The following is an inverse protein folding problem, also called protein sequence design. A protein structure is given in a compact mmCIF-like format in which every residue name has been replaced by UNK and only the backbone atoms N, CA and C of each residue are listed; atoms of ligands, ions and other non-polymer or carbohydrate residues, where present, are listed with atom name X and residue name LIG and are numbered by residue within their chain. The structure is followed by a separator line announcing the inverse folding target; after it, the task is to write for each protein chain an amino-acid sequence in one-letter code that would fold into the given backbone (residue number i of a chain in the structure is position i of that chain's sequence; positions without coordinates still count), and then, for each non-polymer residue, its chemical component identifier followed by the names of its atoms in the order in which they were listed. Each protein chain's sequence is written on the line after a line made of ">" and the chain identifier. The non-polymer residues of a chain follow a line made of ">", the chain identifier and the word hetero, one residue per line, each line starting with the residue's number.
data_IF_993462185910
#
_entry.id   IF_993462185910
#
_cell.length_a   1.000
_cell.length_b   1.000
_cell.length_c   1.000
_cell.angle_alpha   90.00
_cell.angle_beta   90.00
_cell.angle_gamma   90.00
#
_symmetry.space_group_name_H-M   'P 1'
#
loop_
_entity.id
_entity.type
_entity.pdbx_description
1 polymer ?
#
# COMPACT_ATOMS: atom_id res chain seq x y z
N UNK A 1 -5.90 -23.23 66.02
CA UNK A 1 -7.02 -23.48 64.40
C UNK A 1 -6.45 -22.42 63.31
N UNK A 2 -5.57 -23.30 62.62
CA UNK A 2 -4.98 -22.67 61.69
C UNK A 2 -5.52 -23.23 60.22
N UNK A 3 -5.83 -22.23 59.32
CA UNK A 3 -5.48 -22.36 57.67
C UNK A 3 -6.43 -23.23 56.85
N UNK A 4 -8.09 -23.02 57.15
CA UNK A 4 -9.04 -23.73 56.41
C UNK A 4 -8.79 -23.08 54.53
N UNK A 5 -7.84 -22.20 54.60
CA UNK A 5 -7.80 -21.57 53.08
C UNK A 5 -6.45 -22.01 52.47
N UNK A 6 -5.17 -22.54 53.07
CA UNK A 6 -3.82 -22.83 52.89
C UNK A 6 -3.54 -23.60 51.97
N UNK A 7 -3.13 -23.42 50.36
CA UNK A 7 -3.47 -24.21 49.30
C UNK A 7 -4.58 -24.10 48.42
N UNK A 8 -5.58 -23.12 48.73
CA UNK A 8 -6.83 -22.71 47.40
C UNK A 8 -6.44 -21.43 46.63
N UNK A 9 -6.07 -21.54 46.07
CA UNK A 9 -6.19 -20.63 44.79
C UNK A 9 -7.16 -19.36 44.99
N UNK A 10 -7.22 -17.95 45.47
CA UNK A 10 -7.84 -17.07 45.88
C UNK A 10 -8.87 -17.04 44.44
N UNK A 11 -9.95 -16.58 44.91
CA UNK A 11 -11.14 -15.99 43.86
C UNK A 11 -11.01 -15.23 43.15
N UNK A 12 -10.10 -13.66 43.76
CA UNK A 12 -9.40 -12.62 42.84
C UNK A 12 -8.33 -13.25 41.71
N UNK A 13 -7.15 -14.15 42.13
CA UNK A 13 -6.17 -14.65 41.55
C UNK A 13 -7.15 -15.11 40.41
N UNK A 14 -8.35 -16.13 40.10
CA UNK A 14 -9.07 -16.82 39.10
C UNK A 14 -9.70 -15.65 38.20
N UNK A 15 -9.96 -14.87 39.04
CA UNK A 15 -10.55 -13.60 37.90
C UNK A 15 -9.31 -12.69 37.34
N UNK A 16 -8.74 -12.63 38.14
CA UNK A 16 -7.10 -11.85 37.60
C UNK A 16 -6.65 -12.82 36.24
N UNK A 17 -6.62 -13.90 35.84
CA UNK A 17 -6.09 -15.18 34.88
C UNK A 17 -7.76 -14.73 33.62
N UNK A 18 -8.65 -14.78 34.43
CA UNK A 18 -9.88 -14.53 33.21
C UNK A 18 -9.55 -13.05 32.43
N UNK A 19 -9.30 -12.52 33.13
CA UNK A 19 -9.43 -10.56 32.57
C UNK A 19 -7.71 -10.61 31.70
N UNK A 20 -6.95 -11.27 32.15
CA UNK A 20 -5.44 -11.41 31.42
C UNK A 20 -5.79 -11.84 30.01
N UNK A 21 -6.35 -13.49 30.44
CA UNK A 21 -6.29 -14.02 28.76
C UNK A 21 -7.43 -13.50 28.47
N UNK A 22 -8.51 -12.66 28.74
CA UNK A 22 -9.18 -11.73 27.82
C UNK A 22 -8.67 -10.47 26.84
N UNK A 23 -7.30 -9.84 27.69
CA UNK A 23 -6.97 -8.66 27.06
C UNK A 23 -5.42 -9.84 25.88
N UNK A 24 -5.06 -10.95 26.58
CA UNK A 24 -4.09 -11.21 25.60
C UNK A 24 -5.14 -11.86 24.44
N UNK A 25 -6.21 -12.15 24.44
CA UNK A 25 -7.02 -12.40 22.85
C UNK A 25 -7.43 -11.25 22.28
N UNK A 26 -7.72 -10.30 22.59
CA UNK A 26 -8.25 -8.64 22.22
C UNK A 26 -6.75 -8.28 21.45
N UNK A 27 -5.53 -8.30 22.12
CA UNK A 27 -4.68 -8.02 21.69
C UNK A 27 -3.66 -8.65 20.32
N UNK A 28 -3.95 -10.31 20.50
CA UNK A 28 -3.93 -11.05 19.30
C UNK A 28 -4.79 -10.83 17.95
N UNK A 29 -6.35 -10.42 18.53
CA UNK A 29 -6.83 -9.88 17.04
C UNK A 29 -6.30 -9.08 16.64
N UNK A 30 -5.68 -7.39 17.47
CA UNK A 30 -5.56 -6.19 17.22
C UNK A 30 -4.06 -6.39 15.93
N UNK A 31 -3.16 -7.26 16.50
CA UNK A 31 -2.19 -7.83 15.56
C UNK A 31 -2.69 -8.58 14.70
N UNK A 32 -4.04 -9.59 14.43
CA UNK A 32 -3.87 -9.88 13.30
C UNK A 32 -5.16 -9.07 11.96
N UNK A 33 -5.11 -8.53 12.38
CA UNK A 33 -6.02 -7.31 11.99
C UNK A 33 -5.09 -5.90 11.07
N UNK A 34 -4.14 -5.50 11.84
CA UNK A 34 -3.23 -4.60 12.00
C UNK A 34 -2.59 -5.33 10.57
N UNK A 35 -1.78 -6.60 11.06
CA UNK A 35 -1.57 -7.19 9.56
C UNK A 35 -1.91 -7.67 8.51
N UNK A 36 -3.74 -8.00 8.28
CA UNK A 36 -4.38 -8.13 7.35
C UNK A 36 -4.44 -6.36 6.25
N UNK A 37 -4.31 -5.09 7.33
CA UNK A 37 -4.32 -4.22 7.21
C UNK A 37 -2.96 -3.74 6.24
N UNK A 38 -2.04 -4.27 6.57
CA UNK A 38 -0.59 -4.09 6.02
C UNK A 38 -0.43 -4.89 4.73
N UNK A 39 -1.27 -5.95 4.81
CA UNK A 39 -1.41 -6.65 3.47
C UNK A 39 -2.40 -6.36 2.33
N UNK A 40 -3.07 -5.28 2.41
CA UNK A 40 -4.33 -4.98 1.45
C UNK A 40 -3.34 -3.92 1.38
N UNK A 41 -2.74 -3.47 2.04
CA UNK A 41 -2.10 -1.58 1.38
C UNK A 41 -0.91 -2.00 0.70
N UNK A 42 0.14 -3.08 0.71
CA UNK A 42 0.93 -3.44 -0.12
C UNK A 42 0.18 -4.13 -1.45
N UNK A 43 -0.81 -4.77 -1.11
CA UNK A 43 -1.97 -5.07 -2.92
C UNK A 43 -2.26 -3.81 -3.52
N UNK A 44 -2.63 -2.79 -2.82
CA UNK A 44 -3.29 -1.62 -3.44
C UNK A 44 -1.98 -0.88 -4.08
N UNK A 45 -1.01 -1.14 -3.60
CA UNK A 45 0.68 -0.07 -4.26
C UNK A 45 0.85 -0.89 -5.14
N UNK A 46 0.97 -2.42 -5.16
CA UNK A 46 1.50 -3.37 -6.29
C UNK A 46 0.40 -2.83 -7.80
N UNK A 47 -1.06 -2.78 -7.36
CA UNK A 47 -2.17 -2.48 -8.34
C UNK A 47 -1.71 -1.56 -9.08
N UNK A 48 -1.90 -0.58 -7.95
CA UNK A 48 -1.44 0.97 -8.32
C UNK A 48 -0.04 1.40 -9.43
N UNK A 49 1.13 0.51 -8.67
CA UNK A 49 2.21 0.48 -9.77
C UNK A 49 2.18 -0.17 -11.03
N UNK A 50 1.30 -1.47 -11.30
CA UNK A 50 0.92 -1.79 -11.92
C UNK A 50 0.40 -1.03 -13.57
N UNK A 51 -1.05 -0.40 -12.90
CA UNK A 51 -1.85 0.77 -13.56
C UNK A 51 -1.00 1.60 -14.19
N UNK A 52 -0.25 2.45 -13.47
CA UNK A 52 0.16 3.39 -13.34
C UNK A 52 1.68 3.04 -14.85
N UNK A 53 2.28 2.01 -14.64
CA UNK A 53 2.97 1.48 -16.23
C UNK A 53 2.60 1.22 -17.21
N UNK A 54 1.00 0.55 -16.91
CA UNK A 54 0.38 0.41 -18.11
C UNK A 54 -0.23 1.83 -18.68
N UNK A 55 -0.44 2.60 -17.83
CA UNK A 55 -0.92 3.63 -18.60
C UNK A 55 0.42 4.77 -19.71
N UNK A 56 1.17 4.47 -18.74
CA UNK A 56 2.59 4.98 -19.25
C UNK A 56 2.94 4.43 -20.38
N UNK A 57 2.99 2.88 -21.05
CA UNK A 57 2.98 1.95 -22.12
C UNK A 57 2.02 3.14 -23.11
N UNK A 58 0.55 2.88 -22.52
CA UNK A 58 -0.33 3.46 -23.53
C UNK A 58 0.52 4.85 -23.92
N UNK A 59 0.45 5.54 -23.12
CA UNK A 59 0.91 7.34 -23.75
C UNK A 59 2.41 7.12 -24.87
N UNK A 60 2.92 6.10 -24.16
CA UNK A 60 4.27 5.88 -24.61
C UNK A 60 4.39 5.33 -26.44
N UNK A 61 3.06 4.34 -26.41
CA UNK A 61 2.63 4.11 -27.70
C UNK A 61 2.10 5.27 -28.77
N UNK A 62 1.28 6.00 -28.30
CA UNK A 62 0.28 7.23 -28.60
C UNK A 62 1.71 8.08 -29.27
N UNK A 63 2.60 8.59 -28.25
CA UNK A 63 4.01 8.99 -28.46
C UNK A 63 4.86 8.97 -29.58
N UNK A 64 4.96 7.56 -29.54
CA UNK A 64 5.65 7.38 -30.82
C UNK A 64 5.17 6.69 -31.90
N UNK A 65 3.94 6.95 -32.26
CA UNK A 65 3.03 7.08 -33.28
C UNK A 65 3.58 8.72 -34.00
N UNK A 66 3.39 9.41 -32.99
CA UNK A 66 3.48 10.54 -33.64
C UNK A 66 5.02 11.27 -33.74
N UNK A 67 6.29 10.65 -32.77
CA UNK A 67 7.63 11.47 -32.50
C UNK A 67 8.43 10.98 -33.73
N UNK A 68 7.91 10.03 -34.85
CA UNK A 68 8.40 9.54 -36.27
C UNK A 68 8.12 10.65 -37.31
N UNK A 69 6.95 11.48 -36.79
CA UNK A 69 6.28 11.92 -38.04
C UNK A 69 7.17 13.35 -37.87
N UNK A 70 8.06 14.08 -39.03
CA UNK A 70 8.96 14.98 -39.14
C UNK A 70 8.06 16.13 -39.64
N UNK A 71 7.29 16.11 -40.33
CA UNK A 71 6.62 17.31 -40.89
C UNK A 71 5.77 17.47 -39.61
N UNK A 72 6.06 17.99 -38.38
CA UNK A 72 5.52 18.70 -37.59
C UNK A 72 5.32 20.37 -37.54
N UNK A 73 4.21 20.75 -38.88
CA UNK A 73 4.66 22.17 -39.30
C UNK A 73 3.05 22.64 -38.96
N UNK A 74 2.35 21.85 -37.52
CA UNK A 74 1.57 21.89 -37.28
C UNK A 74 1.44 22.36 -35.72
N UNK A 75 1.63 23.69 -35.07
CA UNK A 75 1.59 23.97 -33.87
C UNK A 75 0.97 23.16 -33.07
N UNK A 76 -0.51 22.78 -33.43
CA UNK A 76 -1.25 21.51 -32.22
C UNK A 76 -0.38 20.26 -32.56
N UNK A 77 0.10 19.63 -33.26
CA UNK A 77 1.32 18.37 -33.04
C UNK A 77 1.58 18.35 -32.35
N UNK A 78 2.74 19.82 -32.07
CA UNK A 78 4.28 20.10 -31.58
C UNK A 78 3.13 19.77 -29.89
N UNK A 79 2.50 20.88 -29.97
CA UNK A 79 1.85 21.20 -28.35
C UNK A 79 1.49 19.71 -28.01
N UNK A 80 0.40 18.95 -28.59
CA UNK A 80 0.27 17.53 -28.36
C UNK A 80 1.81 16.48 -28.09
N UNK A 81 2.99 16.91 -28.76
CA UNK A 81 4.16 16.28 -28.39
C UNK A 81 4.49 16.44 -26.80
N UNK A 82 4.81 17.68 -26.77
CA UNK A 82 4.83 18.47 -25.48
C UNK A 82 3.97 17.90 -24.27
N UNK A 83 2.81 17.71 -24.56
CA UNK A 83 1.94 17.20 -23.55
C UNK A 83 2.07 15.77 -22.92
N UNK A 84 2.49 15.01 -24.05
CA UNK A 84 3.09 13.67 -23.80
C UNK A 84 4.20 13.68 -23.49
N UNK A 85 5.20 14.48 -23.78
CA UNK A 85 6.46 14.65 -22.32
C UNK A 85 6.60 14.60 -21.49
N UNK A 86 5.83 15.64 -21.02
CA UNK A 86 5.08 15.75 -19.83
C UNK A 86 4.18 15.16 -19.47
N UNK A 87 3.58 14.48 -19.76
CA UNK A 87 2.76 13.14 -18.97
C UNK A 87 3.72 11.92 -18.75
N UNK A 88 4.47 11.47 -19.44
CA UNK A 88 5.74 10.53 -19.65
C UNK A 88 6.23 11.09 -18.25
N UNK A 89 6.58 11.83 -18.14
CA UNK A 89 7.88 12.63 -16.72
C UNK A 89 7.44 12.26 -15.89
N UNK A 90 5.69 13.38 -15.59
CA UNK A 90 5.30 12.82 -14.59
C UNK A 90 4.88 11.41 -14.22
N UNK A 91 4.48 10.66 -14.86
CA UNK A 91 3.72 9.17 -14.71
C UNK A 91 5.49 8.61 -14.26
N UNK A 92 6.58 8.97 -14.88
CA UNK A 92 7.91 8.61 -14.57
C UNK A 92 8.32 8.65 -13.47
N UNK A 93 8.54 9.73 -13.48
CA UNK A 93 8.43 10.67 -11.57
C UNK A 93 7.57 9.96 -10.55
N UNK A 94 6.33 9.65 -11.17
CA UNK A 94 5.54 8.84 -9.76
C UNK A 94 5.59 7.28 -9.77
N UNK A 95 5.90 6.73 -10.55
CA UNK A 95 6.46 5.18 -10.78
C UNK A 95 7.78 5.00 -9.75
N UNK A 96 9.10 5.68 -9.92
CA UNK A 96 9.95 5.91 -9.37
C UNK A 96 9.87 6.60 -7.83
N UNK A 97 8.78 7.48 -7.44
CA UNK A 97 8.36 7.67 -5.95
C UNK A 97 7.94 6.27 -5.15
N UNK A 98 7.24 5.63 -5.81
CA UNK A 98 6.41 4.38 -5.25
C UNK A 98 7.16 3.32 -5.45
N UNK A 99 7.86 3.18 -6.26
CA UNK A 99 9.38 2.24 -6.40
C UNK A 99 10.33 2.07 -4.90
N UNK A 100 10.45 3.83 -4.79
CA UNK A 100 11.75 4.20 -3.86
C UNK A 100 10.99 4.28 -2.46
N UNK A 101 9.84 4.05 -2.20
CA UNK A 101 9.18 4.06 -1.21
C UNK A 101 8.58 2.15 -0.75
N UNK A 102 9.44 1.56 -1.49
CA UNK A 102 9.31 0.15 -1.52
C UNK A 102 10.48 0.02 -0.92
N UNK A 103 11.56 0.36 -0.40
CA UNK A 103 12.93 0.10 0.03
C UNK A 103 12.89 0.26 1.48
#
# INVERSE_FOLDING_TARGET
>A
MLFQDYGKISLYLIKIKNELREKESLKKQDIIDEEKIAKELELKKENLLVELKNKYNEINKEYLKISHIVDINSVRKLKKKENYEKELNQLEKDIQKLEKMSY
#
